data_IF_257304224136
#
_entry.id   IF_257304224136
#
_cell.length_a   1.000
_cell.length_b   1.000
_cell.length_c   1.000
_cell.angle_alpha   90.00
_cell.angle_beta   90.00
_cell.angle_gamma   90.00
#
_symmetry.space_group_name_H-M   'P 1'
#
loop_
_entity.id
_entity.type
_entity.pdbx_description
1 polymer ?
#
# COMPACT_ATOMS: atom_id res chain seq x y z
N UNK A 1 6.49 6.76 3.65
CA UNK A 1 5.62 6.17 2.50
C UNK A 1 4.00 5.24 2.80
N UNK A 2 4.53 5.15 4.30
CA UNK A 2 3.23 4.57 4.56
C UNK A 2 1.84 4.94 4.95
N UNK A 3 1.95 6.44 4.40
CA UNK A 3 0.29 6.89 4.69
C UNK A 3 0.04 7.22 2.95
N UNK A 4 -1.44 7.39 2.92
CA UNK A 4 -2.22 7.46 1.72
C UNK A 4 -1.45 8.56 1.08
N UNK A 5 -1.41 9.65 1.76
CA UNK A 5 -0.96 11.04 1.31
C UNK A 5 0.29 11.30 0.67
N UNK A 6 1.14 10.61 1.67
CA UNK A 6 2.72 10.53 1.49
C UNK A 6 2.94 9.92 -0.02
N UNK A 7 2.39 8.88 -0.28
CA UNK A 7 2.45 8.14 -1.56
C UNK A 7 1.56 8.82 -2.90
N UNK A 8 0.48 9.60 -2.34
CA UNK A 8 -0.36 10.54 -3.41
C UNK A 8 0.80 11.82 -3.47
N UNK A 9 0.92 12.24 -2.92
CA UNK A 9 2.39 13.48 -3.04
C UNK A 9 3.63 13.51 -3.58
N UNK A 10 3.69 12.08 -3.21
CA UNK A 10 5.03 11.84 -4.45
C UNK A 10 5.17 11.86 -5.77
N UNK A 11 3.53 11.81 -6.56
CA UNK A 11 3.19 12.03 -7.43
C UNK A 11 3.02 13.49 -8.11
N UNK A 12 2.86 14.67 -7.38
CA UNK A 12 2.48 15.86 -6.90
C UNK A 12 4.31 16.24 -7.10
N UNK A 13 4.93 16.33 -6.57
CA UNK A 13 6.60 16.78 -6.53
C UNK A 13 7.22 16.77 -7.62
N UNK A 14 8.21 17.57 -7.88
CA UNK A 14 9.07 16.86 -8.81
C UNK A 14 10.49 16.87 -8.53
N UNK A 15 10.86 15.79 -8.87
CA UNK A 15 11.61 14.70 -8.52
C UNK A 15 12.94 15.32 -8.77
N UNK A 16 14.00 15.15 -8.33
CA UNK A 16 15.43 15.14 -8.62
C UNK A 16 16.18 14.09 -8.90
N UNK A 17 16.53 14.07 -10.08
CA UNK A 17 17.48 12.51 -10.52
C UNK A 17 18.57 12.88 -10.82
N UNK A 18 19.99 11.99 -10.70
CA UNK A 18 21.05 12.19 -11.20
C UNK A 18 21.54 10.65 -12.01
N UNK A 19 22.17 11.35 -13.06
CA UNK A 19 22.62 10.24 -13.57
C UNK A 19 24.17 9.94 -13.14
N UNK A 20 24.30 8.29 -12.38
CA UNK A 20 25.78 8.05 -12.61
C UNK A 20 26.88 7.55 -13.35
N UNK A 21 27.70 8.10 -12.87
CA UNK A 21 28.39 8.12 -14.54
C UNK A 21 30.01 8.23 -13.51
N UNK A 22 30.76 7.12 -14.17
CA UNK A 22 32.07 6.78 -14.05
C UNK A 22 32.95 8.47 -14.25
N UNK A 23 32.27 9.23 -14.99
CA UNK A 23 33.67 10.41 -14.93
C UNK A 23 32.81 11.76 -14.25
N UNK A 24 33.92 12.70 -13.79
CA UNK A 24 33.37 13.76 -12.85
C UNK A 24 32.21 14.71 -13.15
N UNK A 25 31.41 14.39 -14.03
CA UNK A 25 30.37 15.15 -13.98
C UNK A 25 29.14 14.87 -13.51
N UNK A 26 28.14 14.85 -12.69
CA UNK A 26 27.13 14.61 -12.52
C UNK A 26 25.88 15.29 -13.41
N UNK A 27 25.10 14.81 -14.19
CA UNK A 27 24.24 15.11 -14.78
C UNK A 27 22.91 15.14 -13.80
N UNK A 28 22.35 16.17 -13.53
CA UNK A 28 20.95 15.72 -13.23
C UNK A 28 19.92 16.63 -14.09
N UNK A 29 18.34 15.44 -13.67
CA UNK A 29 17.36 16.11 -13.96
C UNK A 29 16.47 16.34 -13.19
N UNK A 30 15.20 17.22 -13.69
CA UNK A 30 13.69 17.33 -13.06
C UNK A 30 12.61 16.15 -13.16
N UNK A 31 11.88 15.27 -13.11
CA UNK A 31 11.16 14.77 -13.34
C UNK A 31 9.62 14.76 -12.76
N UNK A 32 8.56 14.73 -13.22
CA UNK A 32 7.30 14.96 -12.89
C UNK A 32 6.27 13.42 -13.30
N UNK A 33 5.65 13.22 -12.61
CA UNK A 33 4.73 12.41 -13.16
C UNK A 33 4.51 12.37 -14.45
N UNK A 34 4.58 11.44 -15.92
CA UNK A 34 4.65 11.52 -17.54
C UNK A 34 3.41 11.50 -17.60
N UNK A 35 2.97 10.74 -17.28
CA UNK A 35 1.52 10.08 -17.79
C UNK A 35 0.09 11.33 -17.61
N UNK A 36 -0.53 11.47 -18.41
CA UNK A 36 -2.02 11.84 -18.31
C UNK A 36 -3.10 11.37 -17.42
N UNK A 37 -4.16 12.00 -17.53
CA UNK A 37 -5.42 11.57 -16.37
C UNK A 37 -6.25 10.71 -16.98
N UNK A 38 -5.93 10.21 -18.20
CA UNK A 38 -6.49 9.56 -19.26
C UNK A 38 -6.10 7.27 -19.12
N UNK A 39 -4.82 7.85 -18.56
CA UNK A 39 -4.77 6.28 -17.93
C UNK A 39 -4.83 5.87 -16.74
N UNK A 40 -5.55 3.94 -16.76
CA UNK A 40 -5.79 3.62 -15.52
C UNK A 40 -4.31 4.23 -14.21
N UNK A 41 -3.76 3.87 -14.34
CA UNK A 41 -2.66 4.05 -13.80
C UNK A 41 -2.42 5.99 -13.87
N UNK A 42 -3.24 6.45 -12.67
CA UNK A 42 -2.72 7.59 -11.93
C UNK A 42 -2.19 7.96 -10.68
N UNK A 43 -2.38 8.82 -10.39
CA UNK A 43 -1.54 9.32 -9.31
C UNK A 43 -2.49 8.54 -7.93
N UNK A 44 -3.79 8.70 -7.88
CA UNK A 44 -5.05 8.13 -6.78
C UNK A 44 -5.06 6.91 -7.04
N UNK A 45 -5.10 6.24 -8.12
CA UNK A 45 -4.92 4.96 -8.56
C UNK A 45 -3.43 3.63 -7.71
N UNK A 46 -2.42 4.55 -8.42
CA UNK A 46 -1.34 4.00 -8.39
C UNK A 46 -0.47 3.91 -6.95
N UNK A 47 -1.34 4.83 -5.80
CA UNK A 47 -1.34 5.40 -4.42
C UNK A 47 -2.07 4.63 -3.48
N UNK A 48 -3.55 4.09 -4.14
CA UNK A 48 -4.46 3.43 -3.63
C UNK A 48 -3.57 1.93 -3.39
N UNK A 49 -2.85 1.56 -4.87
CA UNK A 49 -2.32 0.07 -4.85
C UNK A 49 -1.51 -0.16 -4.13
N UNK A 50 -1.31 0.97 -3.85
CA UNK A 50 0.68 1.28 -2.69
C UNK A 50 2.10 1.28 -3.20
N UNK A 51 1.77 2.32 -4.71
CA UNK A 51 3.30 3.03 -4.89
C UNK A 51 3.26 4.49 -4.53
N UNK A 52 4.53 4.75 -4.77
CA UNK A 52 4.75 5.76 -4.78
C UNK A 52 5.93 5.63 -6.05
N UNK A 53 5.71 7.69 -7.06
CA UNK A 53 6.47 7.80 -7.79
C UNK A 53 8.24 7.71 -7.47
N UNK A 54 8.50 6.92 -7.18
CA UNK A 54 10.49 6.93 -7.95
C UNK A 54 11.23 6.66 -9.39
N UNK A 55 10.79 7.81 -9.55
CA UNK A 55 11.70 7.84 -10.74
C UNK A 55 13.45 7.49 -10.94
N UNK A 56 13.82 6.81 -11.55
CA UNK A 56 14.86 6.58 -12.02
C UNK A 56 15.82 7.64 -13.25
N UNK A 57 16.94 7.33 -13.79
CA UNK A 57 17.42 8.08 -14.58
C UNK A 57 17.14 7.52 -16.19
N UNK A 58 16.73 6.21 -16.21
CA UNK A 58 16.69 5.04 -17.19
C UNK A 58 15.00 5.05 -17.43
N UNK A 59 14.48 4.85 -16.13
CA UNK A 59 12.82 4.78 -16.04
C UNK A 59 11.72 5.50 -15.50
N UNK A 60 11.93 6.95 -16.34
CA UNK A 60 11.18 8.44 -16.14
C UNK A 60 9.57 8.43 -15.00
N UNK A 61 8.83 7.10 -15.03
CA UNK A 61 7.49 6.72 -14.62
C UNK A 61 7.32 5.91 -13.67
N UNK A 62 8.74 5.23 -13.31
CA UNK A 62 9.35 4.06 -12.03
C UNK A 62 8.61 4.42 -10.95
N UNK A 63 7.76 3.64 -10.25
CA UNK A 63 6.86 3.54 -9.39
C UNK A 63 7.80 2.75 -8.14
N UNK A 64 7.97 2.85 -6.50
CA UNK A 64 8.03 1.39 -5.72
C UNK A 64 6.57 1.48 -5.06
N UNK A 65 6.43 0.03 -4.83
CA UNK A 65 5.46 -0.07 -3.69
C UNK A 65 6.15 0.19 -1.94
N UNK A 66 5.32 0.68 -1.11
CA UNK A 66 5.88 1.13 0.14
C UNK A 66 6.05 -0.07 1.20
N UNK A 67 5.54 -1.27 0.72
CA UNK A 67 6.09 -2.29 2.11
C UNK A 67 6.23 -3.55 1.35
N UNK A 68 6.70 -3.79 -0.05
CA UNK A 68 7.14 -4.89 -0.76
C UNK A 68 7.99 -4.50 -1.19
N UNK A 69 8.53 -3.41 -1.59
CA UNK A 69 9.56 -2.29 -2.47
C UNK A 69 9.85 -3.16 -4.10
N UNK A 70 8.80 -3.12 -4.34
CA UNK A 70 8.33 -3.66 -5.96
C UNK A 70 8.47 -2.56 -6.89
N UNK A 71 9.73 -2.45 -7.57
CA UNK A 71 9.73 -1.18 -8.73
C UNK A 71 8.48 -1.51 -9.87
N UNK A 72 8.16 -0.83 -10.35
CA UNK A 72 7.39 -1.14 -11.61
C UNK A 72 7.67 0.28 -12.66
N UNK A 73 7.70 0.53 -13.91
CA UNK A 73 7.83 1.35 -14.98
C UNK A 73 7.34 0.75 -16.32
N UNK A 74 7.67 1.54 -16.99
CA UNK A 74 7.04 1.42 -18.63
C UNK A 74 5.13 0.95 -18.63
N UNK A 75 4.80 2.33 -17.74
CA UNK A 75 3.21 2.25 -17.81
C UNK A 75 2.62 2.24 -18.87
N UNK A 76 1.72 1.53 -19.31
CA UNK A 76 0.43 1.49 -20.79
C UNK A 76 -0.45 2.28 -20.59
N UNK A 77 -1.31 2.94 -21.05
CA UNK A 77 -3.06 3.47 -20.60
C UNK A 77 -4.03 2.73 -20.14
N UNK A 78 -3.98 1.61 -20.42
CA UNK A 78 -4.80 -0.01 -20.20
C UNK A 78 -4.27 -0.55 -18.81
N UNK A 79 -3.21 0.00 -17.99
CA UNK A 79 -2.82 -1.48 -16.81
C UNK A 79 -3.27 -0.58 -15.58
N UNK A 80 -3.97 -1.32 -15.52
CA UNK A 80 -4.28 -1.33 -13.66
C UNK A 80 -3.38 -1.45 -12.71
N UNK A 81 -2.94 -1.18 -11.72
CA UNK A 81 -1.87 -1.09 -11.15
C UNK A 81 -2.57 -2.06 -10.07
N UNK A 82 -3.94 -1.90 -9.72
CA UNK A 82 -4.88 -3.13 -8.62
C UNK A 82 -4.20 -4.69 -9.21
N UNK A 83 -4.18 -4.32 -10.63
CA UNK A 83 -4.37 -6.01 -10.68
C UNK A 83 -2.71 -6.14 -11.69
N UNK A 84 -1.86 -5.55 -11.54
CA UNK A 84 -1.02 -5.64 -11.44
C UNK A 84 0.07 -5.69 -10.58
N UNK A 85 -0.29 -5.29 -9.53
CA UNK A 85 0.49 -5.31 -8.54
C UNK A 85 0.38 -6.58 -7.79
N UNK A 86 -0.89 -7.10 -7.96
CA UNK A 86 -1.75 -8.47 -7.41
C UNK A 86 -1.28 -9.60 -7.99
N UNK A 87 -1.20 -9.42 -9.10
CA UNK A 87 -0.54 -10.50 -9.77
C UNK A 87 0.77 -10.76 -9.68
N UNK A 88 1.70 -9.88 -9.77
CA UNK A 88 2.75 -10.21 -10.01
C UNK A 88 3.56 -9.93 -8.30
N UNK A 89 2.71 -9.75 -7.44
CA UNK A 89 3.03 -9.56 -5.93
C UNK A 89 2.44 -10.42 -4.91
N UNK A 90 1.18 -11.06 -4.87
CA UNK A 90 0.24 -11.58 -3.97
C UNK A 90 1.17 -12.52 -3.25
N UNK A 91 2.00 -13.02 -3.37
CA UNK A 91 3.11 -14.12 -2.70
C UNK A 91 3.64 -13.62 -2.08
N UNK A 92 3.89 -12.48 -2.10
CA UNK A 92 5.16 -11.64 -1.25
C UNK A 92 4.47 -10.47 -0.43
N UNK A 93 3.67 -9.56 -0.99
CA UNK A 93 3.05 -8.42 -1.02
C UNK A 93 2.06 -8.59 -0.12
N UNK A 94 1.81 -8.31 1.61
CA UNK A 94 0.80 -8.40 2.56
C UNK A 94 -0.48 -6.91 1.50
N UNK A 95 -0.42 -6.25 1.49
CA UNK A 95 -0.79 -4.79 1.05
C UNK A 95 -1.76 -5.18 -0.49
N UNK A 96 -0.38 -6.14 -1.68
CA UNK A 96 -1.30 -6.20 -2.96
C UNK A 96 -2.86 -7.82 -2.24
N UNK A 97 -2.29 -8.64 -1.40
CA UNK A 97 -3.14 -9.13 -0.82
C UNK A 97 -4.68 -9.40 -0.31
N UNK A 98 -4.33 -8.17 0.43
CA UNK A 98 -5.72 -7.08 1.30
C UNK A 98 -6.30 -6.01 0.60
N UNK A 99 -5.41 -5.36 -0.23
CA UNK A 99 -6.31 -4.47 -0.89
C UNK A 99 -5.93 -4.21 -2.24
N UNK A 100 -5.31 -5.24 -3.14
CA UNK A 100 -5.53 -4.76 -4.48
C UNK A 100 -6.56 -5.97 -4.67
N UNK A 101 -6.44 -7.14 -4.07
CA UNK A 101 -6.79 -8.35 -4.61
C UNK A 101 -8.70 -8.58 -3.97
N UNK A 102 -8.83 -7.51 -3.30
CA UNK A 102 -10.39 -7.43 -2.78
C UNK A 102 -11.09 -6.97 -4.21
N UNK A 103 -10.67 -6.52 -5.32
CA UNK A 103 -11.49 -6.51 -6.44
C UNK A 103 -12.25 -7.39 -6.73
N UNK A 104 -11.44 -8.68 -6.15
CA UNK A 104 -11.86 -9.95 -7.48
C UNK A 104 -12.89 -10.29 -6.39
N UNK A 105 -13.16 -9.93 -4.81
CA UNK A 105 -14.12 -10.64 -4.28
C UNK A 105 -15.57 -9.42 -3.81
N UNK A 106 -15.55 -9.00 -5.08
CA UNK A 106 -16.50 -7.74 -5.10
C UNK A 106 -17.31 -7.93 -6.53
N UNK A 107 -18.67 -8.25 -6.41
CA UNK A 107 -19.64 -7.88 -7.27
C UNK A 107 -19.62 -6.92 -8.06
N UNK A 108 -20.47 -6.75 -9.38
CA UNK A 108 -20.91 -5.48 -10.56
C UNK A 108 -21.49 -4.51 -9.37
N UNK A 109 -22.72 -5.21 -8.51
CA UNK A 109 -23.02 -4.22 -7.08
C UNK A 109 -22.42 -3.89 -5.68
N UNK A 110 -21.33 -4.30 -5.88
CA UNK A 110 -20.27 -3.78 -4.93
C UNK A 110 -20.55 -4.52 -3.76
N UNK A 111 -21.34 -5.47 -3.85
CA UNK A 111 -21.43 -6.51 -2.78
C UNK A 111 -20.53 -7.62 -2.68
N UNK A 112 -20.04 -8.02 -1.76
CA UNK A 112 -18.85 -9.27 -1.03
C UNK A 112 -18.95 -10.15 -1.51
N UNK A 113 -18.36 -11.02 -2.78
CA UNK A 113 -18.68 -12.57 -3.23
C UNK A 113 -17.21 -13.08 -2.72
N UNK A 114 -16.84 -14.30 -2.02
CA UNK A 114 -16.01 -14.80 -1.91
C UNK A 114 -15.62 -15.84 -2.45
N UNK A 115 -15.50 -16.33 -4.26
CA UNK A 115 -15.78 -17.73 -4.60
C UNK A 115 -14.45 -18.50 -3.87
N UNK A 116 -13.34 -17.99 -3.71
CA UNK A 116 -12.20 -18.15 -2.88
C UNK A 116 -12.37 -18.17 -1.49
N UNK A 117 -12.61 -19.60 -0.87
CA UNK A 117 -12.53 -19.78 0.82
C UNK A 117 -11.59 -18.90 1.25
N UNK A 118 -10.27 -18.88 0.90
CA UNK A 118 -9.23 -18.56 1.19
C UNK A 118 -9.13 -16.83 1.42
N UNK A 119 -9.77 -16.51 1.07
CA UNK A 119 -10.60 -14.75 0.84
C UNK A 119 -11.03 -14.58 1.59
N UNK A 120 -11.98 -15.38 2.22
CA UNK A 120 -12.88 -14.88 3.14
C UNK A 120 -12.26 -13.65 4.78
N UNK A 121 -12.34 -13.05 4.89
CA UNK A 121 -11.83 -11.95 6.07
C UNK A 121 -12.03 -13.10 7.54
N UNK A 122 -12.37 -13.83 7.36
CA UNK A 122 -12.26 -15.12 8.96
C UNK A 122 -10.96 -15.78 8.10
N UNK A 123 -10.38 -16.21 7.06
CA UNK A 123 -9.06 -17.36 6.46
C UNK A 123 -8.27 -16.72 7.58
N UNK A 124 -7.38 -17.86 7.81
CA UNK A 124 -5.77 -17.69 7.90
C UNK A 124 -4.96 -16.78 7.13
N UNK A 125 -5.43 -17.45 5.97
CA UNK A 125 -4.34 -16.62 4.90
C UNK A 125 -4.86 -14.87 4.52
N UNK A 126 -6.15 -14.12 5.10
CA UNK A 126 -6.59 -12.93 4.94
C UNK A 126 -5.80 -12.40 6.58
N UNK A 127 -5.79 -13.21 7.40
CA UNK A 127 -5.43 -12.45 9.00
C UNK A 127 -3.78 -12.84 8.63
N UNK A 128 -2.95 -13.54 8.24
CA UNK A 128 -1.31 -13.30 8.26
C UNK A 128 -1.65 -12.04 7.08
N UNK A 129 -2.27 -12.14 5.88
CA UNK A 129 -2.10 -10.76 5.49
C UNK A 129 -2.27 -9.64 6.02
N UNK A 130 -3.16 -9.33 6.36
CA UNK A 130 -3.44 -8.02 7.31
C UNK A 130 -2.20 -7.59 8.60
N UNK A 131 -2.05 -9.06 9.11
CA UNK A 131 -0.57 -8.94 10.47
C UNK A 131 0.28 -8.41 9.39
N UNK A 132 0.47 -8.91 7.86
CA UNK A 132 1.59 -8.13 7.02
C UNK A 132 1.65 -6.51 7.30
N UNK A 133 0.41 -6.12 7.15
CA UNK A 133 0.43 -4.52 6.89
C UNK A 133 1.13 -3.55 8.11
N UNK A 134 1.02 -4.32 9.37
CA UNK A 134 1.27 -3.93 10.51
C UNK A 134 2.59 -4.05 10.75
N UNK A 135 3.64 -5.13 10.08
CA UNK A 135 4.86 -5.25 10.28
C UNK A 135 6.22 -4.75 9.18
N UNK A 136 5.17 -3.70 8.12
CA UNK A 136 6.40 -3.44 7.12
C UNK A 136 7.57 -2.65 7.44
N UNK A 137 7.94 -2.27 9.04
CA UNK A 137 9.04 -1.36 9.16
C UNK A 137 8.54 -1.43 10.77
N UNK A 138 8.16 -1.98 11.99
CA UNK A 138 8.20 -1.12 13.22
C UNK A 138 7.38 -0.20 13.21
N UNK A 139 6.42 0.29 12.06
CA UNK A 139 5.54 1.18 12.23
C UNK A 139 4.15 1.01 13.01
N UNK A 140 4.07 -0.08 13.61
CA UNK A 140 2.96 -0.27 14.65
C UNK A 140 3.19 0.01 16.31
N UNK A 141 2.92 1.53 16.88
CA UNK A 141 3.75 1.84 17.73
C UNK A 141 3.17 0.70 19.08
N UNK A 142 2.02 0.27 19.17
CA UNK A 142 1.49 -0.55 19.93
C UNK A 142 1.90 -1.82 20.43
N UNK A 143 2.93 -2.41 19.40
CA UNK A 143 3.72 -4.36 19.34
C UNK A 143 4.89 -3.67 20.38
N UNK A 144 5.46 -2.43 20.71
CA UNK A 144 6.31 -2.15 21.63
C UNK A 144 6.01 -1.80 23.14
N UNK A 145 4.78 -2.06 23.43
CA UNK A 145 4.53 -1.99 24.53
C UNK A 145 3.72 -3.17 25.07
N UNK A 146 4.22 -3.81 26.03
CA UNK A 146 3.61 -5.42 26.56
C UNK A 146 2.24 -5.08 27.50
N UNK A 147 1.60 -6.31 26.57
CA UNK A 147 0.20 -5.66 27.22
C UNK A 147 -0.97 -5.12 26.71
N UNK A 148 -0.25 -4.52 25.66
CA UNK A 148 -1.40 -3.66 24.88
C UNK A 148 -2.50 -4.24 24.18
N UNK A 149 -3.60 -3.93 24.44
CA UNK A 149 -4.87 -4.57 24.22
C UNK A 149 -4.78 -4.38 22.29
N UNK A 150 -4.89 -3.68 22.04
CA UNK A 150 -4.58 -3.71 20.59
C UNK A 150 -3.21 -3.60 20.07
N UNK A 151 -2.57 -5.02 19.78
CA UNK A 151 -1.60 -5.30 19.66
C UNK A 151 -1.83 -5.71 18.06
N UNK A 152 -0.54 -5.71 17.10
CA UNK A 152 -1.05 -5.77 15.74
C UNK A 152 -1.61 -7.24 15.27
N UNK A 153 -1.26 -8.19 15.83
CA UNK A 153 -1.98 -9.41 15.82
C UNK A 153 -3.03 -9.26 16.27
N UNK A 154 -3.99 -8.97 17.44
CA UNK A 154 -4.84 -8.28 17.57
C UNK A 154 -6.06 -7.97 16.67
N UNK A 155 -5.21 -6.50 16.19
CA UNK A 155 -5.76 -5.94 15.02
C UNK A 155 -6.17 -6.64 14.20
N UNK A 156 -4.77 -7.51 13.41
CA UNK A 156 -5.19 -8.17 12.14
C UNK A 156 -6.06 -9.44 12.43
N UNK A 157 -6.20 -9.65 13.53
CA UNK A 157 -7.43 -10.88 13.87
C UNK A 157 -9.39 -10.45 13.81
N UNK A 158 -9.22 -8.95 14.32
CA UNK A 158 -10.70 -7.94 14.39
C UNK A 158 -10.29 -7.32 12.82
N UNK A 159 -9.97 -7.59 11.63
CA UNK A 159 -10.05 -7.76 10.51
C UNK A 159 -9.50 -6.04 9.82
N UNK A 160 -8.92 -5.62 11.07
CA UNK A 160 -7.80 -4.37 10.88
C UNK A 160 -6.79 -4.87 9.68
N UNK A 161 -6.33 -3.74 8.76
CA UNK A 161 -4.80 -3.12 8.16
C UNK A 161 -4.61 -1.68 8.94
N UNK A 162 -3.10 -1.91 8.64
CA UNK A 162 -2.73 -0.33 8.99
C UNK A 162 -2.46 0.32 7.74
N UNK A 163 -3.33 1.29 8.47
CA UNK A 163 -3.70 2.54 7.57
C UNK A 163 -3.15 4.08 8.07
N UNK A 164 -1.95 4.54 8.14
CA UNK A 164 -1.93 5.60 8.86
C UNK A 164 -2.20 7.05 7.90
N UNK A 165 -2.73 8.10 8.76
CA UNK A 165 -2.47 9.65 7.95
C UNK A 165 -1.66 10.20 7.80
N UNK A 166 -0.77 10.39 9.25
CA UNK A 166 0.04 10.42 9.25
C UNK A 166 1.52 9.43 9.48
N UNK A 167 3.05 9.85 9.06
CA UNK A 167 3.87 8.86 9.72
C UNK A 167 3.70 8.84 11.18
N UNK A 168 4.04 7.52 11.54
CA UNK A 168 3.59 7.13 13.42
C UNK A 168 2.22 7.35 13.73
N UNK A 169 1.42 8.07 13.07
CA UNK A 169 0.32 7.60 13.87
C UNK A 169 -0.73 6.66 13.72
N UNK A 170 -1.68 5.78 14.51
CA UNK A 170 -1.88 4.51 15.18
C UNK A 170 -3.47 4.10 14.22
N UNK A 171 -3.90 4.76 13.19
CA UNK A 171 -4.83 4.27 12.20
C UNK A 171 -4.90 3.48 11.49
N UNK A 172 -6.16 2.54 12.08
CA UNK A 172 -6.36 1.16 11.60
C UNK A 172 -7.82 1.55 10.29
N UNK A 173 -7.80 0.22 9.57
CA UNK A 173 -9.09 0.31 8.83
C UNK A 173 -9.35 -0.97 8.39
N UNK A 174 -10.75 -1.21 8.41
CA UNK A 174 -11.03 -2.27 8.08
C UNK A 174 -11.23 -2.08 6.68
N UNK A 175 -11.19 -2.94 5.76
CA UNK A 175 -11.00 -2.78 4.02
C UNK A 175 -12.51 -3.43 4.12
N UNK A 176 -13.13 -4.06 4.74
CA UNK A 176 -14.48 -4.52 4.23
C UNK A 176 -15.96 -3.82 4.33
N UNK A 177 -15.66 -3.02 5.55
CA UNK A 177 -17.16 -1.98 6.27
C UNK A 177 -16.27 -0.38 5.88
N UNK A 178 -15.14 -0.03 5.58
CA UNK A 178 -14.17 0.72 5.49
C UNK A 178 -14.12 1.69 6.98
N UNK A 179 -14.73 0.80 7.84
CA UNK A 179 -14.31 1.64 9.40
C UNK A 179 -13.02 1.57 9.74
N UNK A 180 -12.55 2.84 10.21
CA UNK A 180 -11.36 3.56 10.39
C UNK A 180 -11.42 4.20 11.79
N UNK A 181 -10.17 3.66 12.74
CA UNK A 181 -10.10 3.94 14.05
C UNK A 181 -8.16 4.47 14.30
N UNK A 182 -8.46 4.87 15.04
CA UNK A 182 -7.31 5.34 15.57
C UNK A 182 -7.19 6.00 16.80
N UNK A 183 -6.01 6.31 18.04
CA UNK A 183 -6.05 6.55 19.46
C UNK A 183 -6.03 5.38 20.07
N UNK A 184 -5.75 4.22 19.86
CA UNK A 184 -5.71 3.12 20.28
C UNK A 184 -4.90 3.18 21.57
N UNK A 185 -5.94 3.04 23.09
CA UNK A 185 -5.51 2.97 24.26
C UNK A 185 -5.04 1.95 24.44
N UNK A 186 -4.04 1.53 25.79
CA UNK A 186 -3.92 -0.44 26.47
C UNK A 186 -4.57 -0.91 26.67
N UNK A 187 -5.97 -0.21 27.06
CA UNK A 187 -7.07 -1.72 27.43
C UNK A 187 -7.99 -1.52 26.42
N UNK A 188 -8.07 -0.64 25.30
CA UNK A 188 -9.05 -1.56 24.23
C UNK A 188 -8.82 -2.59 23.56
N UNK A 189 -9.97 -3.25 23.65
CA UNK A 189 -10.10 -4.71 22.50
C UNK A 189 -10.79 -4.03 21.62
N UNK A 190 -9.78 -4.55 20.69
CA UNK A 190 -10.35 -5.00 18.95
C UNK A 190 -11.17 -5.81 18.41
N UNK A 191 -11.23 -6.76 19.29
CA UNK A 191 -12.18 -8.47 19.03
C UNK A 191 -12.96 -8.15 19.11
#
# INVERSE_FOLDING_TARGET
MESLQSRLDSFLKTKRIKKHSSKSSSTSASVKWPHPPTFKATASTLSEAGFYFDPSWDDRDSVACFLCGKELSDWDADDDPFDIHYTKCRNTCPWAVVRCGLRDDVDEDGSYIFSNKTRLPSSKIMEKARLGTFKGGDWWPHDAIPGHGACSKKMAQAGFVYTPQISGDDTATCLYCNLSLGGWDKDDDPL
#
